data_IF_467545488902
#
_entry.id   IF_467545488902
#
_cell.length_a   1.000
_cell.length_b   1.000
_cell.length_c   1.000
_cell.angle_alpha   90.00
_cell.angle_beta   90.00
_cell.angle_gamma   90.00
#
_symmetry.space_group_name_H-M   'P 1'
#
loop_
_entity.id
_entity.type
_entity.pdbx_description
1 polymer ?
#
# COMPACT_ATOMS: atom_id res chain seq x y z
N UNK A 1 4.79 3.60 7.32
CA UNK A 1 5.94 3.06 6.34
C UNK A 1 5.36 1.29 5.86
N UNK A 2 5.55 1.39 4.78
CA UNK A 2 5.00 0.32 3.74
C UNK A 2 5.61 -1.10 3.84
N UNK A 3 7.39 -1.03 4.78
CA UNK A 3 8.27 -2.04 4.37
C UNK A 3 9.03 -1.64 5.59
N UNK A 4 8.68 -2.09 6.96
CA UNK A 4 9.13 -1.59 8.08
C UNK A 4 10.12 -3.15 8.30
N UNK A 5 10.40 -4.16 7.96
CA UNK A 5 11.06 -4.67 8.77
C UNK A 5 11.01 -5.38 10.14
N UNK A 6 11.43 -4.83 10.89
CA UNK A 6 11.73 -4.85 12.45
C UNK A 6 11.12 -3.74 13.07
N UNK A 7 10.70 -2.82 12.43
CA UNK A 7 9.82 -1.25 12.32
C UNK A 7 10.91 -0.46 12.92
N UNK A 8 11.75 -0.55 12.97
CA UNK A 8 13.49 0.87 13.84
C UNK A 8 12.66 2.13 13.15
N UNK A 9 12.41 2.10 12.29
CA UNK A 9 11.69 3.89 11.56
C UNK A 9 10.71 3.87 12.14
N UNK A 10 9.57 3.09 12.47
CA UNK A 10 8.90 3.92 13.38
C UNK A 10 8.40 4.15 14.73
N UNK A 11 9.40 3.04 15.18
CA UNK A 11 10.23 3.43 16.78
C UNK A 11 10.94 5.13 16.87
N UNK A 12 11.66 4.73 16.02
CA UNK A 12 12.16 6.35 15.97
C UNK A 12 11.48 7.74 15.44
N UNK A 13 10.60 7.66 14.68
CA UNK A 13 9.22 8.59 15.03
C UNK A 13 8.45 8.34 16.19
N UNK A 14 7.86 7.79 16.81
CA UNK A 14 7.71 7.32 17.80
C UNK A 14 7.96 7.74 19.55
N UNK A 15 9.09 8.01 19.45
CA UNK A 15 10.26 8.39 19.93
C UNK A 15 9.81 10.16 20.11
N UNK A 16 10.93 10.07 18.89
CA UNK A 16 10.52 11.70 18.56
C UNK A 16 9.45 12.53 18.80
N UNK A 17 8.36 11.73 18.53
CA UNK A 17 7.30 12.18 18.67
C UNK A 17 6.88 12.67 20.11
N UNK A 18 6.85 11.40 21.14
CA UNK A 18 6.62 10.93 22.97
C UNK A 18 7.76 12.48 23.48
N UNK A 19 8.88 12.90 22.43
CA UNK A 19 10.18 13.91 23.03
C UNK A 19 9.75 15.03 22.64
N UNK A 20 8.46 15.42 21.81
CA UNK A 20 7.68 16.63 21.40
C UNK A 20 9.24 17.14 19.94
N UNK A 21 9.69 17.07 19.74
CA UNK A 21 10.70 16.87 18.45
C UNK A 21 10.32 16.95 17.08
N UNK A 22 9.07 15.99 17.65
CA UNK A 22 8.07 16.19 16.13
C UNK A 22 6.43 16.00 16.46
N UNK A 23 5.79 16.67 15.38
CA UNK A 23 4.54 16.53 15.75
C UNK A 23 3.54 15.39 16.04
N UNK A 24 2.79 15.11 16.53
CA UNK A 24 1.79 13.83 17.09
C UNK A 24 1.11 13.53 15.56
N UNK A 25 1.33 12.54 15.39
CA UNK A 25 0.75 12.09 13.36
C UNK A 25 0.05 10.87 14.02
N UNK A 26 -1.09 10.34 13.16
CA UNK A 26 -1.44 8.76 12.88
C UNK A 26 -0.07 7.98 12.13
N UNK A 27 0.64 7.41 12.93
CA UNK A 27 1.44 6.20 12.80
C UNK A 27 1.25 5.00 12.29
N UNK A 28 1.79 4.69 10.82
CA UNK A 28 1.19 3.36 10.02
C UNK A 28 2.72 2.62 9.48
N UNK A 29 2.74 1.47 9.75
CA UNK A 29 3.95 -0.06 9.46
C UNK A 29 3.40 -0.72 9.01
N UNK A 30 4.10 -1.46 8.36
CA UNK A 30 4.14 -2.67 7.47
C UNK A 30 4.97 -3.08 6.98
N UNK A 31 4.82 -4.92 6.45
CA UNK A 31 5.68 -5.55 5.40
C UNK A 31 4.75 -6.32 4.98
N UNK A 32 5.34 -6.59 4.20
CA UNK A 32 4.52 -7.71 3.15
C UNK A 32 4.87 -8.88 3.87
N UNK A 33 6.38 -9.50 5.15
CA UNK A 33 6.56 -10.41 5.31
C UNK A 33 5.77 -10.64 6.83
N UNK A 34 4.75 -11.48 7.02
CA UNK A 34 4.16 -10.96 8.65
C UNK A 34 5.50 -11.67 9.18
N UNK A 35 6.10 -12.64 9.19
CA UNK A 35 7.15 -13.30 9.92
C UNK A 35 7.96 -12.18 10.58
N UNK A 36 8.07 -11.07 10.81
CA UNK A 36 9.00 -10.02 11.24
C UNK A 36 7.65 -9.57 12.10
N UNK A 37 6.36 -9.29 12.32
CA UNK A 37 5.23 -9.00 13.38
C UNK A 37 5.90 -9.58 14.63
N UNK A 38 6.51 -10.51 15.49
CA UNK A 38 7.03 -10.90 16.41
C UNK A 38 8.24 -9.76 17.17
N UNK A 39 8.93 -9.85 16.25
CA UNK A 39 10.18 -8.61 16.40
C UNK A 39 9.93 -7.64 16.40
N UNK A 40 8.53 -6.90 15.50
CA UNK A 40 8.23 -5.57 15.38
C UNK A 40 6.94 -5.00 16.74
N UNK A 41 6.59 -6.36 17.51
CA UNK A 41 5.72 -6.54 18.62
C UNK A 41 6.40 -6.10 20.22
N UNK A 42 7.55 -6.51 19.59
CA UNK A 42 9.06 -6.80 20.40
C UNK A 42 9.75 -5.23 20.56
N UNK A 43 9.94 -4.91 19.41
CA UNK A 43 10.82 -3.35 19.64
C UNK A 43 9.47 -2.23 19.76
N UNK A 44 8.41 -2.62 20.00
CA UNK A 44 7.46 -1.47 20.33
C UNK A 44 7.11 -1.77 21.42
N UNK A 45 7.01 -3.07 21.77
CA UNK A 45 6.87 -2.92 23.87
C UNK A 45 7.95 -2.47 24.30
N UNK A 46 9.42 -2.63 23.59
CA UNK A 46 10.66 -2.61 24.97
C UNK A 46 10.74 -0.91 24.53
N UNK A 47 10.54 -0.15 23.55
CA UNK A 47 10.62 1.50 23.43
C UNK A 47 9.70 2.13 24.64
N UNK A 48 9.03 1.79 25.02
CA UNK A 48 7.78 2.05 25.89
C UNK A 48 7.28 3.74 25.42
N UNK A 49 6.80 2.71 24.42
CA UNK A 49 6.39 3.92 23.21
C UNK A 49 4.25 3.69 23.57
N UNK A 50 3.72 2.61 24.34
CA UNK A 50 2.24 2.37 24.00
C UNK A 50 2.01 2.07 22.74
N UNK A 51 0.51 2.21 22.50
CA UNK A 51 0.23 2.45 20.71
C UNK A 51 0.09 3.34 20.04
N UNK A 52 1.44 3.49 19.75
CA UNK A 52 1.70 4.75 19.01
C UNK A 52 1.83 4.69 17.64
N UNK A 53 1.93 3.36 16.99
CA UNK A 53 2.22 2.98 15.81
C UNK A 53 1.47 1.56 15.25
N UNK A 54 0.25 1.64 14.49
CA UNK A 54 -0.44 0.52 14.09
C UNK A 54 0.73 -0.36 12.60
N UNK A 55 0.46 -1.59 13.30
CA UNK A 55 1.22 -3.01 12.09
C UNK A 55 0.05 -3.52 11.29
N UNK A 56 0.31 -3.60 9.86
CA UNK A 56 -0.65 -4.24 8.98
C UNK A 56 0.07 -4.61 7.98
N UNK A 57 -0.29 -5.86 7.41
CA UNK A 57 0.18 -6.40 6.30
C UNK A 57 -0.05 -5.33 4.79
N UNK A 58 1.26 -5.33 4.31
CA UNK A 58 1.40 -3.92 3.28
C UNK A 58 2.34 -4.67 2.45
N UNK A 59 1.50 -4.67 1.10
CA UNK A 59 2.10 -4.53 -0.23
C UNK A 59 2.52 -3.09 -0.94
N UNK A 60 3.98 -2.82 -0.92
CA UNK A 60 3.96 -1.61 -1.10
C UNK A 60 3.99 -1.76 -2.78
N UNK A 61 3.78 -2.78 -3.07
CA UNK A 61 3.24 -2.11 -5.12
C UNK A 61 1.64 -2.00 -4.61
N UNK A 62 1.02 -2.51 -3.75
CA UNK A 62 -0.27 -2.32 -4.11
C UNK A 62 -1.08 -2.15 -2.31
N UNK A 63 -1.02 -0.75 -2.21
CA UNK A 63 -1.17 -0.40 -0.73
C UNK A 63 -2.81 -0.19 -0.39
N UNK A 64 -3.54 -0.54 0.58
CA UNK A 64 -4.92 -0.70 1.24
C UNK A 64 -5.37 0.66 1.22
N UNK A 65 -4.66 1.44 1.11
CA UNK A 65 -5.37 3.05 1.39
C UNK A 65 -5.79 3.41 0.15
N UNK A 66 -6.83 4.66 0.42
CA UNK A 66 -7.50 5.66 -0.42
C UNK A 66 -6.29 6.48 -0.92
N UNK A 67 -6.69 7.43 -2.36
CA UNK A 67 -5.56 7.91 -3.38
C UNK A 67 -5.82 9.53 -2.14
N UNK A 68 -4.05 9.99 -2.05
CA UNK A 68 -3.92 11.09 -1.26
C UNK A 68 -4.39 10.79 0.08
N UNK A 69 -4.29 9.68 0.85
CA UNK A 69 -4.42 9.51 2.38
C UNK A 69 -3.98 10.07 2.98
N UNK A 70 -2.33 9.87 2.50
CA UNK A 70 -0.93 9.79 3.31
C UNK A 70 -0.26 11.45 3.30
N UNK A 71 -0.21 11.82 3.99
CA UNK A 71 0.63 12.60 4.20
C UNK A 71 2.12 12.46 3.93
N UNK A 72 2.78 11.55 4.63
CA UNK A 72 4.16 11.23 5.05
C UNK A 72 4.42 10.14 4.81
N UNK A 73 4.99 9.51 3.40
CA UNK A 73 5.68 7.79 3.43
C UNK A 73 7.25 8.31 3.79
N UNK A 74 7.63 7.45 5.08
CA UNK A 74 8.97 7.18 4.78
C UNK A 74 9.53 5.69 5.22
N UNK A 75 10.49 5.33 4.01
CA UNK A 75 10.15 3.77 4.30
C UNK A 75 11.64 3.56 3.69
N UNK A 76 12.59 2.22 3.88
CA UNK A 76 13.80 1.81 3.70
C UNK A 76 13.33 0.90 2.44
N UNK A 77 13.48 1.25 1.02
CA UNK A 77 13.30 0.36 -0.23
C UNK A 77 14.32 -1.04 -0.11
N UNK A 78 14.07 -2.54 -0.06
CA UNK A 78 14.88 -2.93 -0.32
C UNK A 78 16.32 -3.08 -1.76
N UNK A 79 17.26 -3.36 -1.39
CA UNK A 79 18.39 -3.55 -2.14
C UNK A 79 18.74 -4.90 -3.18
N UNK A 80 17.94 -5.75 -2.83
CA UNK A 80 18.02 -7.19 -3.59
C UNK A 80 17.65 -8.40 -2.45
N UNK A 81 18.45 -7.86 -1.60
CA UNK A 81 18.33 -9.51 -0.52
C UNK A 81 16.89 -10.15 -0.59
N UNK A 82 15.94 -9.09 -0.18
CA UNK A 82 14.72 -9.51 -0.45
C UNK A 82 13.64 -9.38 -1.25
N UNK A 83 14.17 -8.98 -2.22
CA UNK A 83 13.60 -8.61 -3.56
C UNK A 83 14.09 -9.75 -4.72
N UNK A 84 15.21 -10.29 -4.63
CA UNK A 84 15.87 -10.92 -5.53
C UNK A 84 16.74 -10.18 -6.43
N UNK A 85 16.79 -11.01 -7.69
CA UNK A 85 17.80 -10.55 -8.14
C UNK A 85 17.51 -8.78 -8.55
N UNK A 86 18.87 -8.05 -9.79
CA UNK A 86 18.75 -7.03 -9.81
C UNK A 86 17.20 -6.39 -11.05
N UNK A 87 16.87 -7.50 -11.47
CA UNK A 87 16.15 -7.42 -12.77
C UNK A 87 14.56 -6.98 -11.52
N UNK A 88 14.27 -7.76 -10.79
CA UNK A 88 12.72 -7.69 -9.99
C UNK A 88 12.96 -6.22 -9.23
N UNK A 89 14.48 -5.73 -8.55
CA UNK A 89 14.22 -4.51 -8.57
C UNK A 89 13.98 -3.22 -9.45
N UNK A 90 15.01 -3.78 -10.89
CA UNK A 90 13.99 -2.35 -11.56
C UNK A 90 12.66 -2.19 -12.24
N UNK A 91 11.58 -3.34 -11.73
CA UNK A 91 10.47 -3.40 -11.89
C UNK A 91 9.68 -3.01 -10.49
N UNK A 92 10.27 -3.33 -9.43
CA UNK A 92 9.88 -2.71 -8.34
C UNK A 92 9.66 -1.46 -8.21
N UNK A 93 10.62 -0.91 -8.06
CA UNK A 93 10.63 0.82 -7.94
C UNK A 93 9.93 1.77 -8.66
N UNK A 94 10.16 1.11 -10.24
CA UNK A 94 8.43 2.23 -10.57
C UNK A 94 7.12 1.67 -10.32
N UNK A 95 7.01 0.89 -9.82
CA UNK A 95 5.72 0.18 -9.41
C UNK A 95 5.52 0.69 -7.62
N UNK A 96 6.36 0.72 -6.85
CA UNK A 96 6.53 1.26 -5.96
C UNK A 96 6.34 3.13 -5.79
N UNK A 97 7.32 3.71 -6.71
CA UNK A 97 6.92 5.00 -6.41
C UNK A 97 5.59 5.66 -7.21
N UNK A 98 5.15 4.19 -8.01
CA UNK A 98 3.90 5.10 -8.44
C UNK A 98 2.66 4.76 -7.50
N UNK A 99 2.68 3.76 -6.97
CA UNK A 99 2.04 2.95 -5.73
C UNK A 99 1.93 4.53 -4.50
N UNK A 100 3.22 4.68 -4.04
CA UNK A 100 3.74 5.85 -3.05
C UNK A 100 2.61 7.29 -3.68
N UNK A 101 2.55 7.49 -4.67
CA UNK A 101 2.32 8.51 -5.48
C UNK A 101 0.66 8.92 -5.59
N UNK A 102 0.32 6.97 -5.66
CA UNK A 102 -1.18 7.24 -5.40
C UNK A 102 -1.80 7.83 -4.46
N UNK A 103 -1.22 6.93 -3.23
CA UNK A 103 -1.92 6.84 -1.53
C UNK A 103 -1.02 8.36 -1.10
N UNK A 104 -0.46 8.75 -1.47
CA UNK A 104 0.27 10.25 -1.12
C UNK A 104 -0.05 11.52 -1.35
N UNK A 105 -0.97 12.62 -0.41
CA UNK A 105 -1.26 14.12 -0.50
C UNK A 105 -1.01 14.92 -1.81
N UNK A 106 -1.81 14.65 -2.96
CA UNK A 106 -1.27 15.82 -3.87
C UNK A 106 -1.19 17.27 -3.17
N UNK A 107 -0.05 17.72 -3.33
CA UNK A 107 0.28 19.55 -3.69
C UNK A 107 1.83 19.18 -2.24
N UNK A 108 1.03 18.42 -1.16
CA UNK A 108 1.62 19.00 0.23
C UNK A 108 2.23 17.62 0.98
N UNK A 109 2.13 16.49 0.26
CA UNK A 109 2.52 15.28 0.87
C UNK A 109 3.85 14.60 0.33
N UNK A 110 4.70 13.78 0.77
CA UNK A 110 5.68 14.09 0.63
C UNK A 110 6.70 12.20 0.69
N UNK A 111 7.25 11.19 -0.31
CA UNK A 111 8.04 10.35 0.45
C UNK A 111 9.42 10.52 0.43
N UNK A 112 10.07 9.73 1.71
CA UNK A 112 11.28 9.50 2.23
C UNK A 112 11.69 8.07 2.24
N UNK A 113 12.58 8.21 1.24
CA UNK A 113 13.13 6.83 0.53
C UNK A 113 14.60 6.60 1.04
N UNK A 114 14.80 5.64 2.11
CA UNK A 114 16.42 5.23 1.98
C UNK A 114 16.28 4.15 0.97
N UNK A 115 17.60 4.04 0.39
CA UNK A 115 17.82 2.69 -0.44
C UNK A 115 19.68 2.70 -1.00
N UNK A 116 19.95 1.41 -1.21
CA UNK A 116 21.11 1.53 -1.44
C UNK A 116 21.19 1.66 -3.38
N UNK A 117 20.28 1.48 -3.88
CA UNK A 117 20.37 1.34 -5.39
C UNK A 117 19.39 3.14 -5.55
N UNK A 118 20.25 4.13 -4.80
CA UNK A 118 19.33 5.31 -5.30
C UNK A 118 19.12 5.76 -6.57
N UNK A 119 20.14 5.52 -7.95
CA UNK A 119 20.05 5.75 -9.13
C UNK A 119 18.85 5.35 -9.61
N UNK A 120 18.62 3.87 -9.40
CA UNK A 120 17.46 3.50 -9.72
C UNK A 120 15.90 3.78 -9.20
N UNK A 121 16.22 4.47 -7.97
CA UNK A 121 14.91 4.70 -7.27
C UNK A 121 15.17 6.40 -7.97
N UNK A 122 15.81 7.03 -7.97
CA UNK A 122 15.72 8.59 -8.81
C UNK A 122 15.41 8.34 -10.12
N UNK A 123 16.06 7.65 -10.59
CA UNK A 123 15.19 7.05 -12.44
C UNK A 123 13.82 6.67 -12.23
N UNK A 124 13.59 5.55 -11.32
CA UNK A 124 11.98 5.53 -11.68
C UNK A 124 11.25 6.79 -10.58
N UNK A 125 11.44 7.00 -9.77
CA UNK A 125 10.87 8.19 -9.46
C UNK A 125 10.69 9.52 -10.75
N UNK A 126 11.51 9.48 -11.40
CA UNK A 126 11.63 11.21 -12.68
C UNK A 126 11.22 10.18 -13.84
N UNK A 127 11.32 9.20 -14.16
CA UNK A 127 11.26 8.92 -15.66
C UNK A 127 9.93 8.37 -15.92
N UNK A 128 9.22 7.52 -14.79
CA UNK A 128 7.64 6.95 -15.02
C UNK A 128 6.89 7.88 -15.18
N UNK A 129 7.04 8.91 -14.57
CA UNK A 129 5.52 9.42 -14.38
C UNK A 129 6.39 10.69 -13.60
N UNK A 130 7.33 11.44 -14.25
CA UNK A 130 8.00 13.32 -13.76
C UNK A 130 6.85 13.82 -13.16
N UNK A 131 5.68 13.87 -13.80
CA UNK A 131 4.92 14.57 -13.15
C UNK A 131 4.13 14.64 -11.43
N UNK A 132 4.12 13.26 -11.97
CA UNK A 132 3.43 13.14 -10.21
C UNK A 132 4.67 13.69 -8.62
N UNK A 133 6.10 13.32 -9.33
CA UNK A 133 7.33 14.23 -8.17
C UNK A 133 7.91 14.83 -8.29
N UNK A 134 8.17 15.75 -7.61
CA UNK A 134 9.42 16.59 -7.15
C UNK A 134 10.59 16.32 -6.42
N UNK A 135 11.72 16.14 -6.85
CA UNK A 135 12.83 15.49 -5.94
C UNK A 135 13.18 16.87 -5.48
N UNK A 136 13.18 16.84 -3.89
CA UNK A 136 13.84 17.94 -2.91
C UNK A 136 14.74 17.89 -2.42
N UNK A 137 15.52 16.66 -2.30
CA UNK A 137 16.45 15.96 -1.33
C UNK A 137 17.34 15.35 -1.71
N UNK A 138 18.54 14.67 -1.90
CA UNK A 138 19.18 13.52 -1.80
C UNK A 138 20.08 13.78 -0.79
N UNK A 139 20.39 12.76 0.51
CA UNK A 139 21.33 13.01 1.10
C UNK A 139 21.95 11.38 1.08
N UNK A 140 23.30 11.62 0.52
CA UNK A 140 24.20 10.44 0.28
C UNK A 140 24.75 10.13 1.56
N UNK A 141 24.94 8.83 1.83
CA UNK A 141 25.36 8.29 3.26
C UNK A 141 26.20 6.91 3.23
N UNK A 142 26.82 6.39 3.88
CA UNK A 142 27.09 4.84 4.42
C UNK A 142 26.69 3.98 5.49
N UNK A 143 25.74 3.44 5.13
CA UNK A 143 25.25 2.48 6.21
C UNK A 143 25.53 1.19 6.11
N UNK A 144 26.16 0.63 6.87
CA UNK A 144 26.88 -0.87 7.05
C UNK A 144 28.20 -0.90 6.03
N UNK A 145 28.88 0.04 5.77
CA UNK A 145 29.97 0.17 4.79
C UNK A 145 29.27 0.10 3.01
N UNK A 146 28.07 0.00 2.98
CA UNK A 146 27.48 0.49 1.83
C UNK A 146 27.07 1.64 1.63
N UNK A 147 27.29 2.01 0.43
CA UNK A 147 26.06 3.09 0.19
C UNK A 147 25.60 3.40 -0.49
N UNK A 148 24.63 4.21 -0.19
CA UNK A 148 23.24 4.38 0.27
C UNK A 148 23.10 6.04 0.07
N UNK A 149 21.39 6.50 -0.58
CA UNK A 149 21.38 7.42 -0.38
C UNK A 149 19.82 7.51 0.30
N UNK A 150 19.35 8.81 0.98
CA UNK A 150 17.97 9.12 1.10
C UNK A 150 17.50 10.18 0.34
N UNK A 151 16.10 9.66 -0.35
CA UNK A 151 15.51 10.72 -1.46
C UNK A 151 14.65 11.00 -1.06
N UNK A 152 14.28 12.46 -0.84
CA UNK A 152 13.18 13.28 -0.64
C UNK A 152 12.37 13.59 -1.55
N UNK A 153 11.20 13.24 -2.22
CA UNK A 153 10.62 13.74 -3.20
C UNK A 153 9.29 14.00 -2.79
N UNK A 154 8.63 15.21 -3.30
CA UNK A 154 7.55 16.31 -2.51
C UNK A 154 6.12 15.62 -3.95
N UNK A 155 5.00 15.36 -3.56
CA UNK A 155 3.85 14.88 -3.92
C UNK A 155 3.45 16.20 -4.56
N UNK A 156 3.42 16.62 -5.96
CA UNK A 156 3.11 17.87 -6.97
C UNK A 156 1.84 17.62 -6.85
N UNK A 157 1.32 18.86 -7.08
CA UNK A 157 -0.32 18.93 -7.19
C UNK A 157 -1.08 18.54 -8.48
N UNK A 158 -0.36 17.63 -9.23
CA UNK A 158 -1.07 16.94 -9.97
C UNK A 158 -1.68 15.34 -9.61
N UNK A 159 -3.34 15.50 -9.91
CA UNK A 159 -3.90 14.56 -9.39
C UNK A 159 -3.52 13.02 -9.79
N UNK A 160 -3.33 12.01 -8.87
CA UNK A 160 -3.32 10.67 -9.74
C UNK A 160 -3.91 10.31 -11.07
N UNK A 161 -3.41 9.80 -12.29
CA UNK A 161 -4.61 9.46 -12.84
C UNK A 161 -4.88 8.07 -13.05
N UNK A 162 -6.60 8.53 -12.71
CA UNK A 162 -7.14 7.17 -12.34
C UNK A 162 -8.77 7.68 -11.63
N UNK A 163 -8.80 9.09 -11.56
CA UNK A 163 -10.07 9.88 -11.42
C UNK A 163 -10.64 10.45 -12.40
N UNK A 164 -11.26 10.15 -13.41
CA UNK A 164 -11.82 11.57 -14.21
C UNK A 164 -13.37 10.90 -12.96
N UNK A 165 -13.40 12.35 -12.22
CA UNK A 165 -14.70 12.59 -11.67
C UNK A 165 -15.67 13.27 -12.46
N UNK A 166 -16.90 12.59 -12.67
CA UNK A 166 -17.86 13.14 -13.60
C UNK A 166 -18.37 14.68 -13.13
N UNK A 167 -18.51 15.42 -14.14
CA UNK A 167 -18.66 16.53 -13.90
C UNK A 167 -19.94 16.75 -13.37
N UNK A 168 -19.86 17.61 -12.27
CA UNK A 168 -20.85 18.04 -11.33
C UNK A 168 -22.33 18.44 -12.20
N UNK A 169 -23.34 17.35 -12.68
CA UNK A 169 -24.11 17.75 -13.09
C UNK A 169 -25.37 16.52 -13.88
N UNK A 170 -24.76 14.97 -13.28
CA UNK A 170 -25.82 14.25 -13.86
C UNK A 170 -26.26 13.92 -12.92
N UNK A 171 -27.52 13.73 -12.31
CA UNK A 171 -27.99 13.69 -11.37
C UNK A 171 -28.94 12.10 -12.06
N UNK A 172 -28.84 11.20 -11.52
CA UNK A 172 -29.43 9.89 -12.04
C UNK A 172 -30.51 9.79 -11.82
N UNK A 173 -31.58 9.67 -12.73
CA UNK A 173 -33.18 9.89 -12.78
C UNK A 173 -33.47 8.11 -11.86
N UNK A 174 -33.97 8.26 -11.20
CA UNK A 174 -34.49 6.90 -10.32
C UNK A 174 -35.64 5.88 -11.57
N UNK A 175 -35.34 4.63 -11.16
CA UNK A 175 -36.49 3.73 -12.56
C UNK A 175 -37.68 4.10 -12.36
N UNK A 176 -39.03 4.32 -13.37
CA UNK A 176 -40.40 4.42 -13.01
C UNK A 176 -40.60 3.49 -12.46
N UNK A 177 -41.85 3.36 -11.03
CA UNK A 177 -42.28 2.69 -11.00
C UNK A 177 -43.54 2.03 -11.34
N UNK A 178 -43.51 0.62 -11.97
CA UNK A 178 -44.86 0.36 -12.10
C UNK A 178 -44.34 -0.74 -12.95
N UNK A 179 -44.64 -2.17 -13.20
CA UNK A 179 -44.70 -2.95 -14.07
C UNK A 179 -45.08 -4.32 -12.93
N UNK A 180 -46.32 -4.21 -13.08
CA UNK A 180 -47.22 -5.79 -12.54
C UNK A 180 -46.82 -7.30 -13.00
N UNK A 181 -46.40 -8.02 -12.66
CA UNK A 181 -46.31 -9.62 -13.20
C UNK A 181 -47.71 -10.14 -13.68
N UNK A 182 -47.29 -10.25 -14.93
CA UNK A 182 -48.57 -11.17 -15.77
C UNK A 182 -48.62 -12.90 -15.56
N UNK A 183 -49.48 -13.47 -15.51
CA UNK A 183 -49.59 -14.56 -15.08
C UNK A 183 -49.96 -15.52 -16.60
N UNK A 184 -48.75 -17.09 -16.06
CA UNK A 184 -49.82 -18.16 -16.39
C UNK A 184 -49.42 -18.15 -18.21
N UNK A 185 -48.78 -20.00 -18.32
CA UNK A 185 -48.54 -20.49 -19.63
C UNK A 185 -48.35 -21.89 -19.49
N UNK A 186 -48.78 -22.83 -18.67
CA UNK A 186 -48.28 -24.47 -19.05
C UNK A 186 -47.55 -24.67 -20.14
N UNK A 187 -46.66 -25.84 -20.61
CA UNK A 187 -46.58 -27.51 -20.23
C UNK A 187 -45.36 -28.11 -21.11
N UNK A 188 -44.93 -29.11 -20.23
CA UNK A 188 -44.52 -30.15 -20.72
C UNK A 188 -43.56 -31.13 -20.48
N UNK A 189 -43.69 -31.94 -19.85
CA UNK A 189 -43.13 -32.51 -18.89
C UNK A 189 -42.43 -33.87 -19.91
N UNK A 190 -41.21 -34.25 -20.23
CA UNK A 190 -40.70 -35.87 -20.09
C UNK A 190 -39.92 -36.22 -19.45
N UNK A 191 -40.29 -37.48 -18.70
CA UNK A 191 -39.89 -38.23 -17.26
C UNK A 191 -38.57 -39.27 -17.80
N UNK A 192 -37.35 -39.11 -17.35
CA UNK A 192 -36.78 -40.16 -17.66
C UNK A 192 -35.97 -40.89 -15.85
N UNK A 193 -36.29 -41.91 -15.87
CA UNK A 193 -36.60 -42.70 -14.57
C UNK A 193 -35.58 -43.16 -14.13
N UNK A 194 -35.44 -42.81 -12.93
CA UNK A 194 -34.94 -43.36 -11.63
C UNK A 194 -34.26 -45.10 -11.76
N UNK A 195 -33.26 -45.38 -10.71
CA UNK A 195 -32.87 -45.73 -9.74
C UNK A 195 -31.33 -45.57 -9.04
N UNK A 196 -31.21 -45.93 -8.02
CA UNK A 196 -31.83 -46.06 -6.58
C UNK A 196 -30.66 -45.85 -5.68
N UNK A 197 -30.66 -45.33 -4.38
CA UNK A 197 -30.24 -45.29 -3.19
C UNK A 197 -30.37 -46.77 -2.33
N UNK A 198 -29.42 -46.89 -1.50
CA UNK A 198 -29.31 -46.29 -0.38
C UNK A 198 -27.78 -46.78 0.09
N UNK A 199 -27.08 -45.86 0.83
CA UNK A 199 -26.98 -45.83 1.94
C UNK A 199 -25.76 -46.37 2.78
N UNK A 200 -24.97 -45.79 3.48
CA UNK A 200 -24.45 -45.64 4.69
C UNK A 200 -22.91 -46.72 4.97
N UNK A 201 -22.43 -46.17 5.88
CA UNK A 201 -21.56 -46.24 6.99
C UNK A 201 -20.01 -46.32 6.38
N UNK A 202 -19.46 -45.29 7.35
CA UNK A 202 -18.24 -45.68 8.69
C UNK A 202 -17.40 -46.52 8.74
N UNK A 203 -15.84 -45.88 9.59
CA UNK A 203 -14.71 -46.88 9.83
C UNK A 203 -14.17 -47.12 9.03
N UNK A 204 -13.25 -45.87 9.21
CA UNK A 204 -11.54 -46.87 9.80
C UNK A 204 -10.85 -45.31 10.05
#
# INVERSE_FOLDING_TARGET
>A
DPMCGSAAVPVELAMSQKQCSLPKTHNLCGDVDLSVLPMVVDNLQHSGLGPVVDFMQLNCECLPFREGSLDVVVTDLPFGKRIGNYLSVKTFYPVAFRELARVTRPGTGRAVVLTHQYRIAMKSAMDMRPELWAVADVVKLNHGGLRCAIITVRRTAIPFPGHVSPPAGSSSVGPPEGAQPDPGGEEVVQEGRVDGVPDAMDAS
#
